data_IF_198433443747
#
_entry.id   IF_198433443747
#
_cell.length_a   1.000
_cell.length_b   1.000
_cell.length_c   1.000
_cell.angle_alpha   90.00
_cell.angle_beta   90.00
_cell.angle_gamma   90.00
#
_symmetry.space_group_name_H-M   'P 1'
#
loop_
_entity.id
_entity.type
_entity.pdbx_description
1 polymer ?
#
# COMPACT_ATOMS: atom_id res chain seq x y z
N UNK A 1 2.17 20.83 17.68
CA UNK A 1 1.11 20.60 16.50
C UNK A 1 0.93 18.85 16.98
N UNK A 2 -0.04 19.26 17.35
CA UNK A 2 -1.08 17.76 17.46
C UNK A 2 -1.08 16.56 16.64
N UNK A 3 0.26 15.66 16.76
CA UNK A 3 0.16 14.67 16.26
C UNK A 3 -0.76 14.25 15.93
N UNK A 4 -1.55 14.30 14.79
CA UNK A 4 -3.25 13.68 13.34
C UNK A 4 -2.98 11.96 13.55
N UNK A 5 -3.02 11.25 14.74
CA UNK A 5 -3.41 9.55 14.71
C UNK A 5 -4.19 9.42 13.99
N UNK A 6 -5.16 10.28 13.31
CA UNK A 6 -6.24 9.86 12.57
C UNK A 6 -6.12 9.35 11.16
N UNK A 7 -5.29 10.33 10.70
CA UNK A 7 -4.79 10.72 9.16
C UNK A 7 -3.81 9.37 9.47
N UNK A 8 -2.55 9.71 9.84
CA UNK A 8 -1.39 8.94 10.00
C UNK A 8 -1.66 7.10 10.23
N UNK A 9 -3.12 6.78 10.91
CA UNK A 9 -3.64 5.25 10.86
C UNK A 9 -4.17 5.21 9.73
N UNK A 10 -5.24 5.49 8.84
CA UNK A 10 -5.71 5.74 7.90
C UNK A 10 -4.44 5.26 6.59
N UNK A 11 -3.35 6.41 6.65
CA UNK A 11 -2.31 5.84 5.60
C UNK A 11 -1.60 4.28 5.96
N UNK A 12 -1.67 4.39 7.23
CA UNK A 12 -0.72 3.24 7.82
C UNK A 12 -1.74 1.82 7.31
N UNK A 13 -2.98 1.93 7.64
CA UNK A 13 -4.16 0.77 6.72
C UNK A 13 -3.76 0.54 5.46
N UNK A 14 -3.74 1.92 4.83
CA UNK A 14 -3.55 1.51 3.11
C UNK A 14 -1.84 0.71 3.01
N UNK A 15 -1.51 0.95 3.61
CA UNK A 15 0.01 0.60 3.83
C UNK A 15 -0.09 -1.44 4.28
N UNK A 16 -0.43 -1.47 5.29
CA UNK A 16 -1.22 -2.95 5.64
C UNK A 16 -1.77 -3.39 4.76
N UNK A 17 -2.95 -2.88 4.13
CA UNK A 17 -3.56 -3.25 2.73
C UNK A 17 -3.04 -3.48 1.66
N UNK A 18 -1.85 -3.13 1.24
CA UNK A 18 -1.21 -3.43 0.35
C UNK A 18 -0.13 -4.37 0.78
N UNK A 19 0.18 -4.58 2.04
CA UNK A 19 1.21 -5.56 1.99
C UNK A 19 0.25 -7.35 2.72
N UNK A 20 -1.14 -7.05 2.80
CA UNK A 20 -1.96 -8.21 3.31
C UNK A 20 -2.25 -8.73 1.91
N UNK A 21 -2.36 -7.61 0.27
CA UNK A 21 -2.78 -8.29 -0.74
C UNK A 21 -1.44 -8.61 -1.34
N UNK A 22 -0.26 -8.43 -1.32
CA UNK A 22 1.19 -8.88 -1.62
C UNK A 22 1.14 -10.48 -0.98
N UNK A 23 1.05 -10.54 0.45
CA UNK A 23 1.07 -11.99 0.59
C UNK A 23 -0.38 -13.33 0.17
N UNK A 24 -1.46 -12.50 -0.20
CA UNK A 24 -2.56 -13.07 -1.01
C UNK A 24 -1.72 -13.79 -2.07
N UNK A 25 -1.58 -13.34 -2.67
CA UNK A 25 -1.32 -13.31 -4.45
C UNK A 25 -0.04 -14.12 -3.98
N UNK A 26 0.86 -14.20 -3.16
CA UNK A 26 2.39 -15.01 -3.35
C UNK A 26 1.64 -16.48 -2.46
N UNK A 27 1.00 -16.53 -1.41
CA UNK A 27 0.41 -17.32 -1.06
C UNK A 27 -0.71 -18.26 -1.81
N UNK A 28 -1.79 -17.88 -2.45
CA UNK A 28 -3.33 -18.22 -2.72
C UNK A 28 -3.35 -18.01 -4.17
N UNK A 29 -2.33 -17.07 -4.88
CA UNK A 29 -2.61 -16.94 -6.60
C UNK A 29 -4.04 -16.08 -6.62
N UNK A 30 -4.27 -15.64 -5.62
CA UNK A 30 -5.51 -14.51 -5.62
C UNK A 30 -5.56 -13.77 -4.27
N UNK A 31 -6.73 -12.62 -4.46
CA UNK A 31 -6.97 -12.02 -3.60
C UNK A 31 -8.40 -11.43 -3.59
N UNK A 32 -8.87 -10.68 -2.62
CA UNK A 32 -10.04 -9.74 -2.78
C UNK A 32 -9.90 -8.62 -3.94
N UNK A 33 -10.90 -8.83 -5.07
CA UNK A 33 -10.36 -7.94 -5.99
C UNK A 33 -11.16 -6.64 -6.14
N UNK A 34 -11.96 -6.44 -4.80
CA UNK A 34 -12.59 -5.17 -4.48
C UNK A 34 -11.47 -4.40 -3.67
N UNK A 35 -10.71 -4.52 -2.27
CA UNK A 35 -9.40 -4.66 -1.98
C UNK A 35 -8.54 -4.48 -2.75
N UNK A 36 -8.54 -5.10 -4.07
CA UNK A 36 -7.36 -4.88 -4.93
C UNK A 36 -7.48 -3.64 -5.71
N UNK A 37 -8.52 -3.70 -6.43
CA UNK A 37 -8.94 -2.36 -7.12
C UNK A 37 -8.68 -0.79 -6.17
N UNK A 38 -9.42 -1.19 -4.85
CA UNK A 38 -9.20 0.21 -4.18
C UNK A 38 -7.81 0.66 -3.68
N UNK A 39 -6.88 -0.36 -3.54
CA UNK A 39 -5.02 -0.01 -3.65
C UNK A 39 -5.08 0.69 -4.78
N UNK A 40 -5.09 -0.43 -6.22
CA UNK A 40 -4.49 0.03 -6.83
C UNK A 40 -5.11 1.59 -7.78
N UNK A 41 -6.61 1.75 -7.52
CA UNK A 41 -7.01 3.48 -7.72
C UNK A 41 -6.36 4.24 -6.83
N UNK A 42 -5.88 4.34 -5.80
CA UNK A 42 -5.23 5.07 -4.83
C UNK A 42 -4.27 6.03 -5.54
N UNK A 43 -3.18 5.13 -6.40
CA UNK A 43 -1.99 5.14 -7.22
C UNK A 43 -2.35 6.49 -8.17
N UNK A 44 -3.84 6.76 -8.94
CA UNK A 44 -4.08 8.03 -9.53
C UNK A 44 -4.77 9.19 -8.86
N UNK A 45 -4.67 8.97 -7.43
CA UNK A 45 -5.00 9.90 -6.59
C UNK A 45 -4.11 11.00 -6.25
N UNK A 46 -3.52 11.78 -7.03
CA UNK A 46 -2.51 12.23 -6.48
C UNK A 46 -2.66 14.19 -6.09
N UNK A 47 -3.85 14.32 -6.18
CA UNK A 47 -3.95 15.97 -5.57
C UNK A 47 -5.49 15.71 -4.51
N UNK A 48 -4.95 14.70 -3.45
CA UNK A 48 -6.50 14.84 -3.01
C UNK A 48 -6.90 15.49 -2.05
N UNK A 49 -7.81 15.43 -1.36
CA UNK A 49 -8.58 16.55 -0.49
C UNK A 49 -8.20 16.40 0.82
N UNK A 50 -8.29 15.37 1.19
CA UNK A 50 -8.56 14.48 2.16
C UNK A 50 -7.71 13.09 1.96
N UNK A 51 -6.97 12.58 3.65
CA UNK A 51 -6.58 11.62 3.83
C UNK A 51 -7.35 10.11 3.29
N UNK A 52 -8.39 10.36 3.76
CA UNK A 52 -9.71 9.54 2.88
C UNK A 52 -10.10 9.41 1.76
N UNK A 53 -9.49 10.54 0.80
CA UNK A 53 -9.60 10.25 -0.12
C UNK A 53 -9.35 9.86 -1.57
N UNK A 54 -7.96 9.53 -0.87
CA UNK A 54 -7.20 8.70 -1.55
C UNK A 54 -7.46 7.43 -1.50
N UNK A 55 -8.66 7.15 -0.81
CA UNK A 55 -8.44 5.71 -0.38
C UNK A 55 -10.10 5.54 -0.71
N UNK A 56 -11.33 6.40 -2.15
CA UNK A 56 -11.96 6.88 -2.15
C UNK A 56 -13.01 7.13 -1.18
N UNK A 57 -12.81 7.93 -0.22
CA UNK A 57 -13.68 8.48 0.38
C UNK A 57 -14.51 7.45 1.68
N UNK A 58 -14.34 6.22 1.39
CA UNK A 58 -15.14 5.29 2.07
C UNK A 58 -14.11 4.41 3.19
N UNK A 59 -14.24 4.26 3.91
CA UNK A 59 -13.46 3.75 5.14
C UNK A 59 -13.41 2.32 5.32
N UNK A 60 -14.49 1.71 4.28
CA UNK A 60 -15.05 0.15 4.33
C UNK A 60 -14.01 -0.29 3.50
N UNK A 61 -13.29 0.94 2.19
CA UNK A 61 -12.30 0.25 1.09
C UNK A 61 -10.74 -0.18 2.04
N UNK A 62 -10.79 0.48 3.47
CA UNK A 62 -9.55 -0.13 3.93
C UNK A 62 -10.19 -1.05 5.29
N UNK A 63 -11.13 -1.56 4.99
CA UNK A 63 -11.48 -2.65 6.10
C UNK A 63 -10.31 -3.37 6.48
N UNK A 64 -9.56 -4.61 4.89
CA UNK A 64 -8.71 -5.23 5.05
C UNK A 64 -7.43 -4.80 5.61
N UNK A 65 -7.19 -3.77 5.42
CA UNK A 65 -5.80 -2.55 6.16
C UNK A 65 -5.93 -2.22 7.37
N UNK A 66 -6.90 -1.87 7.87
CA UNK A 66 -8.05 -1.91 9.14
C UNK A 66 -7.21 -3.25 10.59
N UNK A 67 -8.05 -4.09 9.72
CA UNK A 67 -7.82 -5.58 10.50
C UNK A 67 -6.07 -5.99 10.72
N UNK A 68 -5.62 -6.00 9.38
CA UNK A 68 -4.40 -6.05 9.32
C UNK A 68 -3.55 -4.83 10.22
N UNK A 69 -3.84 -4.17 10.48
CA UNK A 69 -2.68 -2.84 11.27
C UNK A 69 -3.41 -3.43 12.68
N UNK A 70 -4.42 -3.44 12.94
CA UNK A 70 -4.94 -3.64 14.50
C UNK A 70 -3.99 -5.42 15.32
N UNK A 71 -3.81 -6.20 13.80
CA UNK A 71 -3.12 -7.41 14.60
C UNK A 71 -1.06 -6.93 14.70
N UNK A 72 -1.13 -5.93 13.13
CA UNK A 72 0.14 -5.57 13.74
C UNK A 72 0.59 -5.01 14.55
N UNK A 73 -0.23 -4.16 15.10
CA UNK A 73 -0.30 -3.54 16.24
C UNK A 73 -0.05 -4.08 17.21
N UNK A 74 -0.51 -5.40 17.49
CA UNK A 74 -0.77 -6.52 18.79
C UNK A 74 -2.00 -5.93 19.19
N UNK A 75 -3.01 -6.37 18.75
CA UNK A 75 -4.54 -6.65 19.01
C UNK A 75 -4.22 -7.68 19.82
N UNK A 76 -5.35 -7.96 21.16
CA UNK A 76 -5.38 -8.87 21.78
C UNK A 76 -5.96 -10.55 20.67
N UNK A 77 -6.96 -9.93 20.07
CA UNK A 77 -7.38 -10.73 19.52
C UNK A 77 -6.82 -11.24 17.84
N UNK A 78 -5.48 -10.41 17.43
CA UNK A 78 -5.03 -10.56 16.32
C UNK A 78 -3.60 -11.39 16.19
N UNK A 79 -3.19 -12.37 15.47
CA UNK A 79 -2.18 -12.95 15.08
C UNK A 79 -0.85 -12.32 14.48
N UNK A 80 -0.06 -11.67 15.29
CA UNK A 80 1.16 -10.91 14.73
C UNK A 80 1.78 -12.24 13.33
N UNK A 81 1.35 -12.06 12.40
CA UNK A 81 1.98 -11.87 11.18
C UNK A 81 3.75 -11.43 10.95
N UNK A 82 4.74 -12.22 11.05
CA UNK A 82 6.28 -11.64 10.92
C UNK A 82 6.16 -11.44 9.38
N UNK A 83 5.64 -11.95 8.57
CA UNK A 83 5.72 -11.94 6.91
C UNK A 83 5.08 -10.31 6.77
N UNK A 84 3.91 -10.34 6.95
CA UNK A 84 3.13 -9.05 6.81
C UNK A 84 4.32 -8.02 7.63
N UNK A 85 4.63 -8.44 9.09
CA UNK A 85 5.66 -7.15 9.65
C UNK A 85 6.60 -7.02 8.80
N UNK A 86 7.46 -7.74 8.34
CA UNK A 86 8.57 -7.20 7.65
C UNK A 86 8.01 -6.69 6.09
N UNK A 87 7.24 -7.22 5.70
CA UNK A 87 6.60 -6.23 4.15
C UNK A 87 6.72 -4.46 4.37
N UNK A 88 5.54 -4.51 5.55
CA UNK A 88 5.22 -2.88 5.80
C UNK A 88 6.32 -2.18 6.37
N UNK A 89 7.33 -2.82 7.13
CA UNK A 89 8.69 -2.54 7.50
C UNK A 89 9.34 -1.50 6.47
N UNK A 90 9.60 -2.79 5.12
CA UNK A 90 10.29 -2.49 4.12
C UNK A 90 9.77 -1.26 3.18
N UNK A 91 8.51 -1.74 3.15
CA UNK A 91 7.62 -0.41 2.22
C UNK A 91 7.62 1.15 2.81
N UNK A 92 7.31 1.02 3.74
CA UNK A 92 7.72 2.38 5.07
C UNK A 92 9.28 2.81 4.55
N UNK A 93 10.17 1.75 4.47
CA UNK A 93 11.90 2.22 4.74
C UNK A 93 11.89 2.80 2.89
N UNK A 94 11.14 1.89 1.96
CA UNK A 94 11.78 2.43 0.25
C UNK A 94 10.78 3.46 -0.14
N UNK A 95 9.93 3.63 0.63
CA UNK A 95 8.71 5.11 0.61
C UNK A 95 9.64 6.83 1.43
N UNK A 96 10.26 6.15 2.69
CA UNK A 96 11.08 6.57 2.65
C UNK A 96 12.30 7.26 1.49
N UNK A 97 13.05 6.09 0.99
CA UNK A 97 14.25 6.30 0.35
C UNK A 97 13.77 6.91 -1.13
N UNK A 98 12.25 6.94 -1.43
CA UNK A 98 11.75 7.64 -2.71
C UNK A 98 11.84 8.75 -1.96
N UNK A 99 11.39 9.26 -0.79
CA UNK A 99 10.92 10.53 -0.72
C UNK A 99 12.18 11.48 -0.60
N UNK A 100 13.46 11.13 -0.64
CA UNK A 100 14.60 11.81 -0.41
C UNK A 100 15.42 11.55 -1.70
N UNK A 101 14.78 10.70 -2.78
CA UNK A 101 15.42 10.99 -4.04
C UNK A 101 14.23 11.75 -5.08
N UNK A 102 14.66 13.01 -5.16
CA UNK A 102 13.54 14.15 -6.61
C UNK A 102 13.76 13.74 -7.51
N UNK A 103 14.75 12.84 -8.36
CA UNK A 103 15.05 12.16 -9.27
C UNK A 103 13.70 11.32 -9.48
N UNK A 104 13.70 10.23 -8.76
CA UNK A 104 13.23 9.03 -8.53
C UNK A 104 11.90 9.23 -8.48
N UNK A 105 10.86 10.53 -7.62
CA UNK A 105 10.10 11.32 -7.46
C UNK A 105 9.19 11.85 -9.08
N UNK A 106 10.35 12.41 -9.83
CA UNK A 106 9.99 13.09 -11.04
C UNK A 106 9.40 11.77 -11.62
N UNK A 107 10.52 11.05 -12.08
CA UNK A 107 10.31 9.91 -12.94
C UNK A 107 8.75 8.67 -12.66
N UNK A 108 8.59 9.18 -11.29
CA UNK A 108 7.56 7.96 -10.64
C UNK A 108 6.25 9.14 -10.87
N UNK A 109 6.05 10.38 -11.26
CA UNK A 109 4.94 11.01 -11.58
C UNK A 109 4.80 11.00 -12.73
N UNK A 110 5.61 11.20 -13.50
CA UNK A 110 5.83 10.92 -14.95
C UNK A 110 4.77 9.73 -15.48
N UNK A 111 5.50 8.75 -15.04
CA UNK A 111 5.24 7.17 -15.44
C UNK A 111 2.98 6.56 -14.46
N UNK A 112 3.16 7.48 -13.79
CA UNK A 112 1.92 7.40 -13.18
C UNK A 112 1.10 8.34 -14.32
N UNK A 113 1.27 9.97 -14.68
CA UNK A 113 0.62 10.39 -15.87
C UNK A 113 0.15 9.92 -17.20
N UNK A 114 1.31 8.81 -17.49
CA UNK A 114 1.70 8.22 -18.57
C UNK A 114 0.35 6.94 -18.38
N UNK A 115 0.09 6.50 -17.27
CA UNK A 115 -1.11 5.47 -16.80
C UNK A 115 -2.36 6.04 -16.90
N UNK A 116 -2.61 7.59 -16.53
CA UNK A 116 -3.42 8.20 -16.38
C UNK A 116 -4.03 8.24 -17.83
N UNK A 117 -3.36 8.52 -18.60
CA UNK A 117 -3.59 9.33 -20.01
C UNK A 117 -4.05 8.17 -20.92
N UNK A 118 -3.38 6.91 -20.54
CA UNK A 118 -3.96 5.58 -21.18
C UNK A 118 -4.78 5.22 -20.59
N UNK A 119 -5.33 5.38 -19.56
CA UNK A 119 -6.61 5.12 -19.08
C UNK A 119 -7.81 4.76 -20.05
N UNK A 120 -8.60 5.68 -20.66
CA UNK A 120 -9.68 6.30 -21.60
C UNK A 120 -9.23 4.91 -22.80
N UNK A 121 -8.13 4.08 -22.81
CA UNK A 121 -7.82 3.06 -24.15
C UNK A 121 -8.58 1.69 -23.42
N UNK A 122 -8.59 1.81 -22.15
CA UNK A 122 -8.79 0.69 -21.68
C UNK A 122 -10.20 0.60 -20.91
N UNK A 123 -11.25 1.37 -21.66
CA UNK A 123 -12.27 1.55 -21.11
C UNK A 123 -12.41 2.42 -19.28
N UNK A 124 -11.41 2.96 -19.13
CA UNK A 124 -11.59 3.42 -17.53
C UNK A 124 -11.08 2.56 -16.66
N UNK A 125 -10.70 0.65 -17.35
CA UNK A 125 -10.25 0.01 -16.08
C UNK A 125 -8.85 0.06 -15.84
N UNK A 126 -8.80 0.47 -14.54
CA UNK A 126 -7.17 0.50 -14.20
C UNK A 126 -6.71 -1.21 -13.84
N UNK A 127 -8.04 -1.82 -13.96
CA UNK A 127 -7.25 -3.59 -13.58
C UNK A 127 -6.99 -4.18 -14.82
N UNK A 128 -7.17 -3.51 -15.84
CA UNK A 128 -6.79 -4.50 -16.71
C UNK A 128 -5.41 -4.80 -17.11
N UNK A 129 -5.14 -6.43 -17.35
CA UNK A 129 -3.93 -6.47 -17.29
C UNK A 129 -2.42 -5.89 -17.58
N UNK A 130 -3.11 -5.02 -18.78
CA UNK A 130 -1.82 -4.40 -18.92
C UNK A 130 -2.02 -2.97 -18.37
N UNK A 131 -2.31 -2.63 -17.64
CA UNK A 131 -2.53 -1.48 -16.81
C UNK A 131 -1.77 -2.11 -15.31
N UNK A 132 -2.03 -3.31 -15.06
CA UNK A 132 -1.62 -4.02 -13.91
C UNK A 132 -0.01 -3.97 -14.36
N UNK A 133 0.13 -4.86 -15.36
CA UNK A 133 1.10 -5.15 -16.07
C UNK A 133 2.73 -3.69 -16.06
N UNK A 134 2.10 -2.50 -16.69
CA UNK A 134 2.51 -0.64 -16.21
C UNK A 134 2.99 -0.51 -14.76
N UNK A 135 1.72 -0.76 -14.17
CA UNK A 135 2.66 -0.43 -12.87
C UNK A 135 3.20 -1.23 -12.24
N UNK A 136 3.19 -2.42 -12.60
CA UNK A 136 4.50 -3.33 -12.18
C UNK A 136 5.60 -3.41 -12.58
N UNK A 137 6.06 -2.46 -13.79
CA UNK A 137 7.32 -2.02 -14.75
C UNK A 137 7.39 -0.72 -13.49
N UNK A 138 6.21 0.11 -13.41
CA UNK A 138 7.05 1.35 -12.85
C UNK A 138 7.86 0.81 -11.43
N UNK A 139 7.02 0.06 -10.45
CA UNK A 139 7.59 -0.39 -9.28
C UNK A 139 8.85 -0.93 -9.55
N UNK A 140 9.00 -1.93 -10.52
CA UNK A 140 10.70 -2.16 -10.98
C UNK A 140 11.67 -1.04 -11.63
N UNK A 141 11.12 -0.57 -12.08
CA UNK A 141 12.38 0.71 -12.72
C UNK A 141 12.34 1.70 -12.16
N UNK A 142 11.43 1.87 -10.65
CA UNK A 142 11.76 3.32 -10.52
C UNK A 142 12.16 2.86 -8.98
N UNK A 143 11.07 2.16 -8.64
CA UNK A 143 10.78 1.95 -6.52
C UNK A 143 12.21 0.99 -6.22
N UNK A 144 12.59 -0.36 -6.72
CA UNK A 144 13.05 -1.71 -6.12
C UNK A 144 14.41 -1.20 -6.65
N UNK A 145 14.75 -0.28 -7.59
CA UNK A 145 16.35 0.30 -7.47
C UNK A 145 16.93 1.10 -6.12
N UNK A 146 15.56 1.70 -5.14
CA UNK A 146 16.42 2.82 -4.38
C UNK A 146 16.69 1.94 -2.77
N UNK A 147 16.76 0.49 -2.87
CA UNK A 147 16.96 -0.03 -2.01
C UNK A 147 17.30 -1.94 -2.03
N UNK A 148 16.67 -2.42 -0.76
CA UNK A 148 17.26 -3.94 -0.26
C UNK A 148 15.93 -4.37 -1.10
N UNK A 149 15.99 -5.13 -2.18
CA UNK A 149 14.24 -5.69 -2.59
C UNK A 149 13.47 -6.08 -1.65
N UNK A 150 12.62 -6.40 -1.64
CA UNK A 150 11.33 -6.90 -0.52
C UNK A 150 11.42 -8.14 -1.31
N UNK A 151 11.77 -9.29 -0.08
CA UNK A 151 12.00 -10.43 -0.45
C UNK A 151 10.15 -11.05 -0.10
N UNK A 152 9.35 -11.52 -1.63
CA UNK A 152 8.39 -12.02 -0.89
C UNK A 152 8.28 -13.19 -0.92
N UNK A 153 7.95 -14.19 0.14
CA UNK A 153 7.60 -15.31 0.47
C UNK A 153 6.18 -16.37 -0.29
N UNK A 154 5.95 -17.50 -0.31
CA UNK A 154 4.96 -17.15 -1.15
C UNK A 154 4.99 -19.00 -1.71
N UNK A 155 4.38 -19.53 -2.34
CA UNK A 155 4.33 -21.07 -3.00
C UNK A 155 5.01 -21.03 -4.41
N UNK A 156 5.91 -21.73 -5.00
CA UNK A 156 6.63 -21.63 -6.11
C UNK A 156 5.29 -21.08 -7.06
N UNK A 157 4.16 -22.61 -7.33
CA UNK A 157 3.29 -22.49 -8.28
C UNK A 157 2.46 -20.98 -8.29
N UNK A 158 2.26 -20.33 -7.23
CA UNK A 158 2.12 -19.02 -7.72
C UNK A 158 3.07 -18.02 -8.04
N UNK A 159 4.36 -17.89 -7.85
CA UNK A 159 5.68 -16.98 -7.59
C UNK A 159 6.11 -16.88 -9.19
N UNK A 160 6.24 -17.56 -9.69
CA UNK A 160 6.70 -18.36 -11.06
C UNK A 160 5.57 -17.39 -11.70
N UNK A 161 4.16 -17.67 -12.21
CA UNK A 161 2.98 -16.65 -12.51
C UNK A 161 3.75 -15.48 -12.96
N UNK A 162 3.76 -14.89 -14.19
CA UNK A 162 3.89 -13.43 -14.80
C UNK A 162 2.89 -12.77 -14.10
N UNK A 163 1.60 -12.93 -14.25
CA UNK A 163 0.55 -12.15 -13.89
C UNK A 163 0.07 -11.84 -12.37
N UNK A 164 0.92 -13.23 -11.50
CA UNK A 164 0.79 -12.84 -10.17
C UNK A 164 2.08 -11.68 -9.46
N UNK A 165 3.40 -11.76 -9.99
CA UNK A 165 4.74 -11.22 -9.91
C UNK A 165 3.78 -9.75 -10.12
N UNK A 166 3.11 -9.60 -11.32
CA UNK A 166 2.72 -7.95 -11.98
C UNK A 166 1.73 -7.47 -10.98
N UNK A 167 0.71 -8.36 -10.08
CA UNK A 167 -0.27 -8.38 -9.25
C UNK A 167 0.77 -7.85 -7.93
N UNK A 168 1.32 -8.71 -7.71
CA UNK A 168 2.56 -8.09 -6.39
C UNK A 168 3.42 -6.74 -6.84
N UNK A 169 3.59 -6.33 -7.32
CA UNK A 169 4.42 -5.23 -7.53
C UNK A 169 3.14 -3.80 -7.94
N UNK A 170 2.29 -4.38 -8.46
CA UNK A 170 1.27 -3.23 -8.35
C UNK A 170 0.63 -3.19 -7.07
N UNK A 171 0.15 -3.85 -6.20
CA UNK A 171 -0.06 -3.85 -5.09
C UNK A 171 1.06 -2.87 -4.02
N UNK A 172 2.52 -3.55 -4.26
CA UNK A 172 4.00 -2.97 -3.69
C UNK A 172 4.03 -1.29 -4.09
N UNK A 173 3.54 -1.32 -5.18
CA UNK A 173 3.56 0.23 -5.63
C UNK A 173 2.19 1.15 -4.66
N UNK A 174 1.22 0.56 -4.67
CA UNK A 174 0.12 0.76 -4.02
C UNK A 174 0.20 1.36 -2.39
N UNK A 175 1.14 -0.10 -2.07
CA UNK A 175 1.64 0.12 0.03
C UNK A 175 2.78 1.46 -0.30
N UNK A 176 3.96 1.55 -1.31
CA UNK A 176 4.94 2.69 -1.41
C UNK A 176 4.08 4.11 -1.26
N UNK A 177 3.20 4.13 -1.94
CA UNK A 177 1.97 5.60 -2.02
C UNK A 177 1.64 5.61 -1.08
N UNK A 178 0.90 4.43 -0.34
CA UNK A 178 0.17 4.54 0.95
C UNK A 178 1.57 5.03 2.25
N UNK A 179 2.17 4.55 1.75
CA UNK A 179 3.96 5.20 2.65
C UNK A 179 4.65 6.64 2.70
N UNK A 180 3.89 7.19 1.68
CA UNK A 180 4.29 8.55 1.21
C UNK A 180 3.36 9.27 2.10
N UNK A 181 2.30 9.24 1.64
CA UNK A 181 0.74 9.65 2.66
C UNK A 181 1.16 9.48 3.51
N UNK A 182 1.37 8.37 4.40
CA UNK A 182 1.89 8.58 5.98
C UNK A 182 3.04 8.91 6.61
N UNK A 183 3.86 9.48 5.50
CA UNK A 183 5.07 11.02 6.05
C UNK A 183 4.54 12.00 5.90
N UNK A 184 3.85 12.08 4.98
CA UNK A 184 2.69 13.37 4.34
C UNK A 184 2.28 13.80 5.29
N UNK A 185 1.22 12.89 6.44
CA UNK A 185 0.67 13.41 7.17
C UNK A 185 1.35 12.87 8.97
N UNK A 186 3.00 12.89 8.78
CA UNK A 186 3.64 13.46 10.18
C UNK A 186 3.60 11.83 10.66
N UNK A 187 3.70 11.00 9.92
CA UNK A 187 4.11 9.25 10.12
C UNK A 187 5.64 9.32 10.39
N UNK A 188 5.91 8.61 11.38
CA UNK A 188 7.21 8.41 11.41
C UNK A 188 7.55 7.00 12.61
N UNK A 189 8.50 6.47 12.13
CA UNK A 189 9.47 4.80 12.88
C UNK A 189 8.66 5.40 14.33
N UNK A 190 9.00 5.57 14.93
CA UNK A 190 9.01 6.08 16.42
C UNK A 190 7.86 5.76 17.33
N UNK A 191 6.89 5.91 15.93
CA UNK A 191 5.38 6.01 16.52
C UNK A 191 5.00 4.16 16.83
N UNK A 192 5.80 3.73 15.82
CA UNK A 192 5.27 2.16 16.58
C UNK A 192 5.96 1.87 17.49
N UNK A 193 7.11 2.41 17.86
CA UNK A 193 8.06 1.61 19.20
C UNK A 193 6.70 2.96 20.58
N UNK A 194 6.83 3.87 20.08
CA UNK A 194 6.01 4.71 21.63
C UNK A 194 4.59 5.14 21.32
N UNK A 195 3.66 4.57 20.42
CA UNK A 195 2.70 5.00 19.85
C UNK A 195 2.08 4.16 19.50
N UNK A 196 2.26 3.06 19.47
CA UNK A 196 1.74 1.42 19.32
C UNK A 196 -0.08 1.39 19.66
N UNK A 197 0.15 1.81 21.39
CA UNK A 197 -1.28 1.50 21.34
C UNK A 197 -2.31 2.61 20.88
N UNK A 198 -2.07 4.32 20.83
CA UNK A 198 -2.47 5.41 20.28
C UNK A 198 -3.17 4.56 18.40
N UNK A 199 -1.97 3.95 18.07
CA UNK A 199 -2.37 3.70 16.36
C UNK A 199 -3.61 2.18 16.28
N UNK A 200 -3.61 1.45 17.48
CA UNK A 200 -4.42 0.26 17.63
C UNK A 200 -5.06 1.18 17.96
N UNK A 201 -5.65 1.79 18.77
CA UNK A 201 -6.90 2.37 19.03
C UNK A 201 -7.71 2.83 18.39
N UNK A 202 -7.28 3.91 17.67
CA UNK A 202 -7.66 4.80 16.42
C UNK A 202 -8.21 3.37 14.84
N UNK A 203 -7.18 2.46 15.46
CA UNK A 203 -7.42 1.19 14.02
C UNK A 203 -8.93 0.92 14.02
N UNK A 204 -9.01 0.36 15.77
CA UNK A 204 -10.27 -0.02 16.06
C UNK A 204 -11.52 0.91 16.16
N UNK A 205 -10.98 1.84 16.28
CA UNK A 205 -12.46 2.74 16.43
C UNK A 205 -12.84 2.98 14.67
N UNK A 206 -12.07 3.17 13.80
CA UNK A 206 -12.52 3.37 12.23
C UNK A 206 -13.22 1.89 11.63
N UNK A 207 -12.50 0.36 12.38
CA UNK A 207 -12.92 -1.06 11.76
C UNK A 207 -14.42 -1.04 12.46
N UNK A 208 -14.73 -0.36 14.07
CA UNK A 208 -16.28 -0.56 14.41
C UNK A 208 -17.03 0.17 13.50
N UNK A 209 -16.49 1.45 12.83
CA UNK A 209 -17.47 2.08 12.02
C UNK A 209 -17.98 2.15 10.56
N UNK A 210 -17.45 0.73 10.08
CA UNK A 210 -17.34 -0.13 8.82
C UNK A 210 -18.76 -0.76 9.15
#
# INVERSE_FOLDING_TARGET
MSTNYHDITLAFAGVCQAVSLVQQFAHRGSADRDVFSHSIKSLLVTQPESTLAVFGDQLSHLKTGLETAQAQMGSPNGKLDTEIGRYWINVLALSQKLNKNPEAKAKLAERLQQIERQLPLYENDIMADQMIANLAAIYSDVISPLGSKIHVLGLQDYLVRPDIQQKIRASLLAGIRAGILWQQVGGTRWQFLFFRRKILNQAQQFYKSI
#
